data_IF_055567683109
#
_entry.id   IF_055567683109
#
_cell.length_a   1.000
_cell.length_b   1.000
_cell.length_c   1.000
_cell.angle_alpha   90.00
_cell.angle_beta   90.00
_cell.angle_gamma   90.00
#
_symmetry.space_group_name_H-M   'P 1'
#
loop_
_entity.id
_entity.type
_entity.pdbx_description
1 polymer ?
#
# COMPACT_ATOMS: atom_id res chain seq x y z
N UNK A 1 4.32 -6.79 12.33
CA UNK A 1 4.59 -7.07 10.71
C UNK A 1 4.56 -6.07 9.85
N UNK A 2 5.89 -6.30 9.37
CA UNK A 2 6.06 -4.92 8.31
C UNK A 2 6.12 -5.24 6.74
N UNK A 3 5.05 -4.54 6.02
CA UNK A 3 5.22 -4.77 4.42
C UNK A 3 6.45 -3.82 4.08
N UNK A 4 7.43 -4.31 2.90
CA UNK A 4 8.12 -4.13 2.30
C UNK A 4 8.25 -4.25 0.99
N UNK A 5 8.61 -2.95 0.12
CA UNK A 5 9.31 -3.58 -1.49
C UNK A 5 8.43 -2.40 -1.90
N UNK A 6 7.74 -3.42 -3.76
CA UNK A 6 7.34 -2.28 -4.66
C UNK A 6 6.12 -1.71 -4.88
N UNK A 7 5.82 -0.72 -5.46
CA UNK A 7 4.90 -0.09 -5.01
C UNK A 7 3.44 -0.56 -6.27
N UNK A 8 2.69 -0.22 -5.50
CA UNK A 8 1.27 -1.15 -6.68
C UNK A 8 1.09 -2.31 -6.41
N UNK A 9 2.09 -3.29 -5.55
CA UNK A 9 2.11 -4.56 -5.44
C UNK A 9 1.39 -5.51 -4.65
N UNK A 10 0.69 -4.56 -3.75
CA UNK A 10 -0.35 -5.25 -2.98
C UNK A 10 -0.25 -4.81 -1.73
N UNK A 11 0.49 -4.24 -1.09
CA UNK A 11 0.74 -4.28 0.53
C UNK A 11 -0.35 -3.38 1.14
N UNK A 12 -0.70 -2.72 0.87
CA UNK A 12 -1.97 -1.62 1.26
C UNK A 12 -3.37 -2.90 0.78
N UNK A 13 -3.32 -3.59 -0.49
CA UNK A 13 -4.57 -4.56 -0.52
C UNK A 13 -4.61 -5.77 0.44
N UNK A 14 -3.32 -6.25 0.80
CA UNK A 14 -3.37 -6.91 2.14
C UNK A 14 -3.54 -6.41 3.21
N UNK A 15 -3.16 -5.45 3.55
CA UNK A 15 -3.51 -4.76 5.50
C UNK A 15 -5.23 -4.86 5.19
N UNK A 16 -5.47 -4.72 3.78
CA UNK A 16 -7.50 -4.35 3.42
C UNK A 16 -7.30 -5.80 4.17
N UNK A 17 -6.87 -6.83 3.84
CA UNK A 17 -7.89 -8.11 3.66
C UNK A 17 -7.37 -9.04 5.14
N UNK A 18 -6.35 -8.23 6.15
CA UNK A 18 -5.88 -8.78 7.21
C UNK A 18 -7.37 -7.94 8.12
N UNK A 19 -6.95 -6.82 8.34
CA UNK A 19 -8.70 -6.21 8.35
C UNK A 19 -9.67 -6.84 8.31
N UNK A 20 -10.33 -7.46 7.01
CA UNK A 20 -11.54 -7.74 6.58
C UNK A 20 -11.36 -9.08 7.50
N UNK A 21 -10.76 -10.01 7.42
CA UNK A 21 -10.45 -11.28 7.86
C UNK A 21 -10.70 -11.10 9.85
N UNK A 22 -9.80 -10.31 9.93
CA UNK A 22 -10.19 -9.77 11.72
C UNK A 22 -11.39 -9.57 12.71
N UNK A 23 -11.91 -8.31 11.67
CA UNK A 23 -13.31 -7.25 11.78
C UNK A 23 -14.19 -7.72 10.99
N UNK A 24 -15.55 -7.92 11.17
CA UNK A 24 -16.61 -7.77 10.50
C UNK A 24 -17.09 -6.64 9.43
N UNK A 25 -16.28 -5.56 10.12
CA UNK A 25 -16.57 -4.41 9.53
C UNK A 25 -15.59 -4.04 8.52
N UNK A 26 -14.47 -4.73 8.81
CA UNK A 26 -13.30 -4.28 7.90
C UNK A 26 -12.24 -3.26 8.61
N UNK A 27 -12.31 -2.45 7.21
CA UNK A 27 -11.39 -1.18 7.56
C UNK A 27 -12.60 0.14 8.11
N UNK A 28 -13.77 -0.28 8.24
CA UNK A 28 -14.86 0.52 8.65
C UNK A 28 -15.26 0.15 9.78
N UNK A 29 -14.35 -0.78 10.66
CA UNK A 29 -14.70 -1.49 12.44
C UNK A 29 -14.07 -0.22 12.84
N UNK A 30 -14.93 0.76 14.19
CA UNK A 30 -14.20 1.79 14.92
C UNK A 30 -12.73 0.84 16.08
N UNK A 31 -12.41 0.50 15.55
CA UNK A 31 -10.90 -0.93 16.23
C UNK A 31 -10.30 -0.77 14.93
N UNK A 32 -10.53 -0.58 13.56
CA UNK A 32 -9.34 -0.73 12.77
C UNK A 32 -8.72 1.02 12.54
N UNK A 33 -7.78 1.46 12.57
CA UNK A 33 -7.21 2.66 12.60
C UNK A 33 -5.82 2.77 11.71
N UNK A 34 -6.69 3.76 10.66
CA UNK A 34 -5.55 3.81 9.47
C UNK A 34 -4.47 5.07 9.52
N UNK A 35 -3.32 5.35 10.05
CA UNK A 35 -2.40 6.52 9.35
C UNK A 35 -1.58 6.49 8.10
N UNK A 36 -1.79 7.83 7.44
CA UNK A 36 -0.90 7.81 6.71
C UNK A 36 -0.13 8.71 6.82
N UNK A 37 1.24 8.99 6.67
CA UNK A 37 2.09 9.53 7.22
C UNK A 37 2.25 10.85 6.84
N UNK A 38 1.95 11.11 5.83
CA UNK A 38 2.59 12.36 4.47
C UNK A 38 0.84 12.94 5.07
N UNK A 39 -0.20 12.49 5.11
CA UNK A 39 -1.32 13.33 5.46
C UNK A 39 -1.72 13.47 6.70
N UNK A 40 -1.18 13.19 7.85
CA UNK A 40 -1.40 12.80 9.40
C UNK A 40 -0.17 13.96 10.23
N UNK A 41 0.99 13.64 9.24
CA UNK A 41 2.23 14.70 9.72
C UNK A 41 3.02 15.11 8.57
N UNK A 42 2.33 16.20 7.99
CA UNK A 42 2.88 16.75 7.06
C UNK A 42 3.44 18.11 7.69
N UNK A 43 3.56 18.48 8.94
CA UNK A 43 4.42 19.43 8.93
C UNK A 43 5.71 19.32 10.31
N UNK A 44 6.79 19.30 10.33
CA UNK A 44 7.77 18.84 10.55
C UNK A 44 7.74 19.78 12.08
N UNK A 45 8.02 20.86 11.65
CA UNK A 45 7.99 21.84 12.80
C UNK A 45 6.88 21.42 14.19
N UNK A 46 5.70 20.35 14.10
CA UNK A 46 4.53 20.40 14.70
C UNK A 46 5.23 18.52 15.32
N UNK A 47 6.33 18.08 15.09
CA UNK A 47 7.09 16.90 15.01
C UNK A 47 6.33 16.57 16.96
N UNK A 48 7.18 17.63 17.54
CA UNK A 48 6.77 17.10 18.97
C UNK A 48 5.59 17.09 19.61
N UNK A 49 4.42 17.64 19.08
CA UNK A 49 2.41 17.87 18.99
C UNK A 49 2.41 16.61 18.43
N UNK A 50 2.64 16.19 17.12
CA UNK A 50 2.42 15.00 16.57
C UNK A 50 2.44 13.70 17.51
N UNK A 51 3.73 13.66 17.88
CA UNK A 51 4.21 12.82 19.15
C UNK A 51 3.22 12.55 20.08
N UNK A 52 3.35 13.17 20.99
CA UNK A 52 2.21 13.59 22.25
C UNK A 52 0.69 13.20 21.88
N UNK A 53 0.01 13.70 20.50
CA UNK A 53 -0.80 13.14 19.83
C UNK A 53 -1.33 11.81 19.56
N UNK A 54 0.17 11.38 19.07
CA UNK A 54 -0.09 9.76 18.82
C UNK A 54 -0.04 8.38 19.80
N UNK A 55 0.96 9.22 20.88
CA UNK A 55 0.75 8.30 22.13
C UNK A 55 -0.06 8.01 22.30
N UNK A 56 -0.95 9.70 22.90
CA UNK A 56 -2.47 9.64 23.81
C UNK A 56 -3.48 9.04 22.66
N UNK A 57 -3.58 9.48 21.35
CA UNK A 57 -4.67 8.37 20.78
C UNK A 57 -4.25 6.65 20.59
N UNK A 58 -2.99 6.51 20.78
CA UNK A 58 -2.69 4.78 20.53
C UNK A 58 -3.38 4.26 21.66
N UNK A 59 -2.31 4.70 23.28
CA UNK A 59 -3.27 4.71 24.66
C UNK A 59 -4.83 4.69 24.53
N UNK A 60 -5.53 5.47 23.80
CA UNK A 60 -6.82 5.85 24.22
C UNK A 60 -7.79 4.60 23.98
N UNK A 61 -7.37 4.02 22.23
CA UNK A 61 -7.60 3.30 21.34
C UNK A 61 -7.48 2.07 22.09
N UNK A 62 -6.34 1.50 22.84
CA UNK A 62 -5.86 0.63 23.57
C UNK A 62 -6.70 0.07 24.72
N UNK A 63 -6.78 1.30 25.35
CA UNK A 63 -8.01 1.37 26.46
C UNK A 63 -9.40 0.79 26.21
N UNK A 64 -9.80 1.37 25.36
CA UNK A 64 -11.32 1.28 24.56
C UNK A 64 -11.21 -0.50 24.26
N UNK A 65 -10.20 -1.28 23.43
CA UNK A 65 -10.37 -2.45 22.93
C UNK A 65 -8.41 -2.42 22.63
N UNK A 66 -8.04 -3.86 23.60
CA UNK A 66 -6.67 -4.17 22.97
C UNK A 66 -6.27 -4.92 22.17
N UNK A 67 -7.72 -5.33 21.61
CA UNK A 67 -7.51 -5.76 20.23
C UNK A 67 -7.86 -4.76 18.93
N UNK A 68 -7.24 -3.54 19.11
CA UNK A 68 -7.30 -2.47 18.51
C UNK A 68 -6.03 -3.00 16.93
N UNK A 69 -6.41 -2.95 15.70
CA UNK A 69 -5.77 -3.16 14.98
C UNK A 69 -4.74 -1.04 14.22
N UNK A 70 -4.10 -1.11 14.10
CA UNK A 70 -3.06 -0.22 14.01
C UNK A 70 -2.64 -0.20 12.51
N UNK A 71 -2.30 0.48 11.73
CA UNK A 71 -2.22 0.33 10.24
C UNK A 71 -1.26 1.48 10.09
N UNK A 72 -0.29 1.64 9.78
CA UNK A 72 1.14 2.92 9.34
C UNK A 72 1.13 2.84 8.14
N UNK A 73 0.75 3.82 6.89
CA UNK A 73 0.67 4.18 5.70
C UNK A 73 2.12 4.95 5.55
N UNK A 74 3.07 4.87 4.12
CA UNK A 74 4.21 5.66 3.78
C UNK A 74 5.06 6.00 5.21
N UNK A 75 5.21 4.58 6.04
CA UNK A 75 6.17 5.14 6.74
C UNK A 75 7.12 5.58 6.58
N UNK A 76 8.16 5.40 5.27
CA UNK A 76 8.81 5.89 4.85
C UNK A 76 9.21 7.13 4.77
N UNK A 77 8.31 7.57 4.90
CA UNK A 77 8.19 9.22 4.79
C UNK A 77 7.83 9.54 6.26
N UNK A 78 7.65 8.99 7.22
CA UNK A 78 6.82 9.36 8.92
C UNK A 78 8.77 9.76 8.90
N UNK A 79 8.73 11.32 9.51
CA UNK A 79 9.35 11.82 10.96
C UNK A 79 10.60 10.42 12.27
N UNK A 80 11.16 10.61 11.89
CA UNK A 80 11.97 9.65 12.91
C UNK A 80 11.57 9.52 14.66
N UNK A 81 11.86 11.13 14.64
CA UNK A 81 11.48 11.39 16.27
C UNK A 81 9.74 10.95 17.03
N UNK A 82 8.75 10.68 15.41
CA UNK A 82 7.81 10.31 15.61
C UNK A 82 7.78 8.68 15.68
N UNK A 83 8.63 7.93 15.18
CA UNK A 83 8.64 6.19 15.15
C UNK A 83 8.63 6.27 17.07
N UNK A 84 9.62 7.15 18.06
CA UNK A 84 9.82 7.12 19.18
C UNK A 84 8.64 7.02 19.84
N UNK A 85 7.33 7.23 19.15
CA UNK A 85 6.03 7.65 19.82
C UNK A 85 5.95 5.63 19.87
N UNK A 86 5.45 5.50 18.77
CA UNK A 86 5.38 4.06 18.39
C UNK A 86 5.85 3.23 19.39
N UNK A 87 7.22 3.04 19.48
CA UNK A 87 8.21 2.12 20.15
C UNK A 87 7.79 1.91 21.54
N UNK A 88 7.28 2.02 22.80
CA UNK A 88 6.74 1.75 23.61
C UNK A 88 5.56 0.64 23.74
N UNK A 89 4.71 0.48 22.77
CA UNK A 89 3.37 0.08 22.47
C UNK A 89 3.97 -1.11 21.55
N UNK A 90 5.21 -1.50 21.08
CA UNK A 90 5.87 -2.60 20.20
C UNK A 90 6.57 -3.14 21.41
N UNK A 91 7.05 -2.78 21.81
CA UNK A 91 8.52 -3.54 23.43
C UNK A 91 7.45 -4.07 24.45
N UNK A 92 6.08 -4.10 24.71
CA UNK A 92 5.63 -4.96 25.35
C UNK A 92 5.52 -6.59 24.99
N UNK A 93 6.39 -6.78 23.88
CA UNK A 93 6.50 -8.28 23.64
C UNK A 93 7.80 -8.37 24.04
N UNK A 94 8.98 -7.52 24.56
CA UNK A 94 10.42 -8.11 24.45
C UNK A 94 10.76 -8.82 25.59
N UNK A 95 9.61 -8.85 26.40
CA UNK A 95 9.83 -9.36 27.98
C UNK A 95 9.22 -11.41 27.95
N UNK A 96 8.98 -11.76 26.48
CA UNK A 96 8.07 -12.62 26.40
C UNK A 96 9.31 -13.69 25.56
N UNK A 97 9.63 -13.00 24.52
CA UNK A 97 10.45 -13.66 23.52
C UNK A 97 11.91 -13.19 23.50
N UNK A 98 12.98 -14.23 23.98
CA UNK A 98 14.25 -13.73 23.48
C UNK A 98 14.72 -14.25 22.18
N UNK A 99 15.20 -13.85 21.26
CA UNK A 99 14.87 -14.14 19.88
C UNK A 99 16.68 -14.10 19.37
N UNK A 100 17.09 -15.03 18.59
CA UNK A 100 18.33 -15.25 17.91
C UNK A 100 19.02 -14.41 17.12
N UNK A 101 20.12 -14.17 16.84
CA UNK A 101 21.33 -13.61 15.62
C UNK A 101 20.51 -13.61 14.37
N UNK A 102 20.39 -14.21 13.84
CA UNK A 102 19.89 -14.78 12.34
C UNK A 102 18.98 -14.08 11.46
N UNK A 103 17.84 -13.25 12.65
CA UNK A 103 17.10 -12.06 12.24
C UNK A 103 17.50 -10.91 12.03
N UNK A 104 18.78 -10.24 12.14
CA UNK A 104 19.34 -9.12 12.21
C UNK A 104 19.71 -9.59 10.86
N UNK A 105 20.23 -10.25 10.29
CA UNK A 105 21.01 -10.31 9.00
C UNK A 105 19.96 -10.21 7.74
N UNK A 106 18.80 -10.81 8.02
CA UNK A 106 17.59 -10.81 6.73
C UNK A 106 17.00 -9.00 7.06
N UNK A 107 17.06 -8.76 8.27
CA UNK A 107 16.06 -7.38 8.62
C UNK A 107 17.19 -6.32 8.04
N UNK A 108 18.69 -6.62 8.13
CA UNK A 108 19.15 -5.44 7.03
C UNK A 108 19.68 -5.38 5.62
N UNK A 109 19.23 -6.75 5.29
CA UNK A 109 19.17 -7.05 3.99
C UNK A 109 17.84 -6.42 3.58
N UNK A 110 16.48 -6.95 4.10
CA UNK A 110 15.37 -5.87 3.63
C UNK A 110 15.39 -4.23 3.62
N UNK A 111 16.19 -3.92 4.59
CA UNK A 111 16.32 -1.99 4.85
C UNK A 111 17.23 -2.10 3.75
N UNK A 112 18.21 -2.39 3.20
CA UNK A 112 19.22 -2.44 2.22
C UNK A 112 18.89 -1.46 0.61
N UNK A 113 17.47 -2.37 0.50
CA UNK A 113 16.80 -2.19 -1.20
C UNK A 113 15.73 -1.17 -1.14
N UNK A 114 15.73 -0.01 0.26
CA UNK A 114 15.09 1.02 0.09
C UNK A 114 15.89 1.91 0.32
N UNK A 115 16.31 2.81 -0.98
CA UNK A 115 16.88 3.92 -1.03
C UNK A 115 16.54 5.28 0.38
N UNK A 116 17.69 5.09 0.40
CA UNK A 116 17.51 6.68 1.91
C UNK A 116 16.33 6.40 2.56
N UNK A 117 15.92 5.47 3.35
CA UNK A 117 14.67 5.56 3.62
C UNK A 117 14.13 5.80 4.89
N UNK A 118 13.39 6.52 5.87
CA UNK A 118 13.90 6.67 7.10
C UNK A 118 13.66 5.88 8.13
N UNK A 119 13.59 4.16 7.93
CA UNK A 119 13.63 3.21 8.73
C UNK A 119 15.03 2.78 8.71
N UNK A 120 15.79 3.15 7.87
CA UNK A 120 17.16 2.73 7.95
C UNK A 120 17.88 3.67 9.07
N UNK A 121 18.34 3.14 10.18
CA UNK A 121 18.30 3.62 11.29
C UNK A 121 17.74 3.72 12.63
N UNK A 122 16.28 3.12 12.41
CA UNK A 122 15.42 3.93 13.40
C UNK A 122 15.67 2.39 14.30
N UNK A 123 15.39 3.04 15.67
CA UNK A 123 15.26 2.42 16.63
C UNK A 123 14.23 0.82 16.70
N UNK A 124 13.40 1.30 15.72
CA UNK A 124 12.39 0.15 15.62
C UNK A 124 12.89 -0.98 15.23
N UNK A 125 14.10 -1.25 14.15
CA UNK A 125 15.19 -2.00 13.48
C UNK A 125 16.27 -2.72 14.49
N UNK A 126 16.72 -1.37 15.01
CA UNK A 126 17.81 -1.87 16.19
C UNK A 126 17.53 -2.53 17.35
N UNK A 127 16.11 -2.64 17.70
CA UNK A 127 15.80 -3.06 19.02
C UNK A 127 14.59 -4.35 18.64
N UNK A 128 14.48 -5.09 16.81
CA UNK A 128 13.47 -6.12 16.58
C UNK A 128 12.35 -6.03 16.62
N UNK A 129 11.67 -5.07 17.03
CA UNK A 129 10.45 -4.70 17.54
C UNK A 129 9.29 -5.06 16.12
N UNK A 130 10.03 -5.39 15.36
CA UNK A 130 9.12 -6.25 14.57
C UNK A 130 9.22 -7.55 14.27
N UNK A 131 8.08 -8.77 14.76
CA UNK A 131 7.88 -9.98 14.26
C UNK A 131 8.24 -10.71 13.25
N UNK A 132 7.91 -10.05 11.60
CA UNK A 132 7.66 -10.60 10.76
C UNK A 132 7.98 -9.27 9.38
N UNK A 133 8.98 -9.70 8.58
CA UNK A 133 9.18 -8.61 7.52
C UNK A 133 8.19 -9.66 6.05
N UNK A 134 7.49 -8.91 5.56
CA UNK A 134 6.70 -9.19 4.28
C UNK A 134 7.23 -8.89 3.39
N UNK A 135 8.23 -9.08 2.68
CA UNK A 135 8.86 -8.56 0.70
C UNK A 135 7.74 -8.27 -0.05
N UNK A 136 7.59 -7.77 -0.77
CA UNK A 136 6.89 -7.58 -1.91
C UNK A 136 7.49 -7.12 -3.61
N UNK A 137 7.64 -8.25 -4.53
CA UNK A 137 8.04 -8.04 -5.63
C UNK A 137 7.45 -7.38 -6.59
N UNK A 138 8.05 -6.68 -7.13
CA UNK A 138 7.77 -5.77 -8.94
C UNK A 138 6.62 -6.72 -9.37
N UNK A 139 5.62 -6.57 -9.91
CA UNK A 139 4.61 -6.92 -10.74
C UNK A 139 5.02 -7.75 -11.77
N UNK A 140 5.36 -8.49 -12.72
CA UNK A 140 5.50 -9.25 -13.77
C UNK A 140 4.13 -8.84 -15.00
N UNK A 141 4.39 -8.55 -16.32
CA UNK A 141 3.48 -8.60 -17.16
C UNK A 141 2.00 -9.03 -17.25
N UNK A 142 1.96 -10.29 -16.66
CA UNK A 142 1.16 -11.70 -16.62
C UNK A 142 0.32 -11.14 -15.07
N UNK A 143 0.76 -10.57 -14.21
CA UNK A 143 -0.11 -9.94 -13.15
C UNK A 143 -0.90 -9.27 -13.75
N UNK A 144 -0.34 -8.36 -14.29
CA UNK A 144 -0.62 -6.80 -14.91
C UNK A 144 -1.86 -7.23 -15.52
N UNK A 145 -2.10 -7.88 -16.23
CA UNK A 145 -3.54 -8.78 -17.32
C UNK A 145 -4.27 -9.16 -15.77
N UNK A 146 -3.75 -10.02 -14.66
CA UNK A 146 -4.95 -10.30 -13.90
C UNK A 146 -5.66 -8.90 -13.01
N UNK A 147 -4.85 -7.86 -12.55
CA UNK A 147 -5.12 -6.95 -12.49
C UNK A 147 -6.76 -6.44 -13.16
N UNK A 148 -6.43 -5.81 -14.58
CA UNK A 148 -7.04 -5.57 -15.52
C UNK A 148 -8.23 -6.24 -15.61
N UNK A 149 -8.43 -7.65 -15.56
CA UNK A 149 -9.35 -8.49 -15.81
C UNK A 149 -10.32 -8.57 -14.76
N UNK A 150 -9.48 -8.61 -12.97
CA UNK A 150 -10.41 -8.56 -12.09
C UNK A 150 -11.03 -7.38 -12.23
N UNK A 151 -10.87 -6.07 -12.20
CA UNK A 151 -11.61 -4.69 -12.49
C UNK A 151 -12.32 -4.77 -13.39
N UNK A 152 -12.18 -5.24 -14.52
CA UNK A 152 -13.62 -5.01 -15.85
C UNK A 152 -14.73 -6.09 -15.48
N UNK A 153 -14.08 -7.57 -14.76
CA UNK A 153 -14.95 -8.25 -13.96
C UNK A 153 -16.04 -7.42 -13.13
N UNK A 154 -15.48 -6.53 -12.19
CA UNK A 154 -15.85 -5.73 -11.11
C UNK A 154 -17.12 -4.84 -11.84
N UNK A 155 -16.26 -4.11 -12.55
CA UNK A 155 -17.72 -3.66 -13.74
C UNK A 155 -18.62 -3.84 -14.58
N UNK A 156 -18.58 -5.54 -14.57
CA UNK A 156 -18.95 -6.14 -15.37
C UNK A 156 -19.51 -5.78 -17.15
N UNK A 157 -18.22 -5.07 -17.50
CA UNK A 157 -18.17 -4.84 -18.77
C UNK A 157 -17.33 -6.07 -19.31
N UNK A 158 -18.20 -5.68 -20.51
CA UNK A 158 -17.04 -6.60 -21.70
C UNK A 158 -16.14 -6.11 -22.38
N UNK A 159 -15.09 -7.10 -22.74
CA UNK A 159 -14.20 -6.65 -23.59
C UNK A 159 -13.55 -7.06 -24.52
N UNK A 160 -13.24 -6.51 -25.80
CA UNK A 160 -12.19 -7.80 -26.28
C UNK A 160 -11.09 -7.98 -26.04
N UNK A 161 -9.61 -8.91 -26.34
CA UNK A 161 -8.55 -9.38 -26.48
C UNK A 161 -7.98 -7.87 -26.60
N UNK A 162 -7.74 -7.29 -27.57
CA UNK A 162 -7.32 -6.42 -28.10
C UNK A 162 -7.55 -4.93 -27.47
N UNK A 163 -8.75 -4.55 -26.55
CA UNK A 163 -8.48 -3.80 -25.89
C UNK A 163 -7.91 -3.93 -24.24
N UNK A 164 -8.03 -5.31 -23.86
CA UNK A 164 -7.29 -5.37 -22.76
C UNK A 164 -5.94 -5.66 -23.28
N UNK A 165 -5.28 -5.68 -24.12
CA UNK A 165 -3.95 -5.47 -24.70
C UNK A 165 -3.11 -4.43 -24.68
N UNK A 166 -4.34 -3.66 -25.27
CA UNK A 166 -4.16 -1.82 -24.99
C UNK A 166 -3.95 -1.46 -23.39
N UNK A 167 -4.90 -1.74 -22.78
CA UNK A 167 -4.73 -1.09 -21.33
C UNK A 167 -3.63 -1.79 -20.61
N UNK A 168 -3.18 -2.91 -21.20
CA UNK A 168 -2.06 -3.93 -19.92
C UNK A 168 -0.28 -3.09 -20.90
N UNK A 169 -0.38 -3.01 -22.43
CA UNK A 169 0.56 -1.65 -22.64
C UNK A 169 0.61 -0.14 -22.54
N UNK A 170 -0.25 0.24 -22.03
CA UNK A 170 -0.68 1.19 -21.62
C UNK A 170 0.31 1.68 -19.88
N UNK A 171 0.74 0.86 -19.73
CA UNK A 171 1.51 0.60 -18.36
C UNK A 171 3.70 0.96 -18.80
N UNK A 172 3.56 1.63 -18.17
CA UNK A 172 5.27 1.46 -18.03
C UNK A 172 6.21 0.06 -17.81
N UNK A 173 6.51 -0.30 -18.35
CA UNK A 173 7.32 -1.74 -17.48
C UNK A 173 9.11 -1.60 -18.02
N UNK A 174 9.96 -2.71 -16.99
CA UNK A 174 11.12 -2.59 -16.95
C UNK A 174 12.15 -3.52 -16.78
N UNK A 175 13.26 -3.64 -16.84
CA UNK A 175 13.86 -2.85 -17.69
C UNK A 175 13.76 -2.57 -19.00
N UNK A 176 14.66 -1.47 -20.07
CA UNK A 176 14.31 -0.89 -21.08
C UNK A 176 14.20 -2.10 -22.58
N UNK A 177 15.24 -3.13 -22.12
CA UNK A 177 15.92 -3.99 -22.78
C UNK A 177 15.13 -5.02 -22.77
N UNK A 178 14.35 -5.58 -21.43
CA UNK A 178 13.26 -6.70 -21.46
C UNK A 178 12.18 -6.32 -20.81
N UNK A 179 10.98 -5.83 -20.90
CA UNK A 179 10.29 -4.84 -20.18
C UNK A 179 9.49 -6.08 -19.56
N UNK A 180 9.66 -6.41 -18.50
CA UNK A 180 9.24 -7.76 -17.59
C UNK A 180 8.59 -7.04 -16.56
N UNK A 181 8.54 -6.30 -15.92
CA UNK A 181 8.29 -6.25 -14.63
C UNK A 181 7.45 -4.57 -14.90
N UNK A 182 6.14 -4.66 -14.42
CA UNK A 182 5.80 -3.20 -14.19
C UNK A 182 6.16 -1.93 -13.12
N UNK A 183 6.35 -1.44 -13.63
CA UNK A 183 7.42 0.17 -12.90
C UNK A 183 6.13 0.76 -11.98
N UNK A 184 4.91 0.34 -12.00
CA UNK A 184 3.96 0.98 -10.73
C UNK A 184 2.76 -0.27 -10.79
N UNK A 185 3.75 -1.38 -10.54
CA UNK A 185 2.43 -2.63 -10.61
C UNK A 185 0.88 -2.86 -10.64
N UNK A 186 0.12 -2.76 -10.19
CA UNK A 186 -1.23 -2.48 -10.33
C UNK A 186 -1.89 -0.65 -9.72
N UNK A 187 -1.41 -0.06 -9.80
CA UNK A 187 -1.52 1.45 -9.13
C UNK A 187 -2.50 1.97 -9.72
N UNK A 188 -2.11 2.08 -10.98
CA UNK A 188 -2.58 2.66 -12.23
C UNK A 188 -3.99 2.28 -12.82
N UNK A 189 -4.33 0.37 -12.54
CA UNK A 189 -5.48 -0.36 -13.15
C UNK A 189 -6.77 0.86 -13.66
N UNK A 190 -7.13 1.03 -12.59
CA UNK A 190 -8.11 2.09 -12.47
C UNK A 190 -8.42 3.34 -13.01
N UNK A 191 -7.40 3.93 -13.05
CA UNK A 191 -6.92 5.36 -13.86
C UNK A 191 -7.68 5.43 -15.11
N UNK A 192 -6.36 4.13 -15.41
CA UNK A 192 -6.38 3.57 -17.15
C UNK A 192 -7.84 3.11 -17.45
N UNK A 193 -7.89 2.21 -17.22
CA UNK A 193 -9.04 1.72 -17.12
C UNK A 193 -10.47 2.78 -17.51
N UNK A 194 -10.84 3.77 -16.87
CA UNK A 194 -11.68 4.28 -16.62
C UNK A 194 -11.48 5.49 -17.78
N UNK A 195 -10.43 5.82 -18.02
CA UNK A 195 -10.00 6.71 -19.32
C UNK A 195 -10.39 5.82 -20.38
N UNK A 196 -10.08 4.70 -20.57
CA UNK A 196 -10.64 3.45 -21.74
C UNK A 196 -11.81 3.80 -21.86
N UNK A 197 -12.65 3.63 -20.98
CA UNK A 197 -14.03 3.37 -21.15
C UNK A 197 -14.42 4.36 -21.68
N UNK A 198 -14.41 5.95 -20.81
CA UNK A 198 -14.72 7.29 -21.24
C UNK A 198 -14.84 7.99 -22.56
N UNK A 199 -13.26 7.69 -23.25
CA UNK A 199 -13.21 7.53 -24.39
C UNK A 199 -14.01 6.56 -25.92
N UNK A 200 -14.06 5.47 -25.21
CA UNK A 200 -15.85 4.37 -25.92
C UNK A 200 -16.73 5.37 -25.65
N UNK A 201 -17.00 5.52 -24.64
CA UNK A 201 -18.35 6.76 -24.53
C UNK A 201 -18.42 7.40 -25.55
N UNK A 202 -17.31 8.19 -25.70
CA UNK A 202 -17.48 9.73 -25.96
C UNK A 202 -16.88 9.76 -27.81
N UNK A 203 -16.57 8.72 -28.32
CA UNK A 203 -16.79 7.49 -29.58
C UNK A 203 -17.59 7.36 -30.00
N UNK A 204 -18.74 6.73 -29.09
CA UNK A 204 -20.30 6.17 -30.12
C UNK A 204 -21.08 7.07 -29.89
N UNK A 205 -21.08 8.58 -28.47
CA UNK A 205 -21.60 9.55 -29.01
C UNK A 205 -21.43 10.28 -30.04
N UNK A 206 -20.32 10.31 -30.94
CA UNK A 206 -19.85 11.44 -31.70
C UNK A 206 -20.20 10.60 -33.48
N UNK A 207 -20.27 9.06 -33.20
CA UNK A 207 -21.11 8.23 -34.10
C UNK A 207 -22.77 8.29 -34.56
N UNK A 208 -22.93 8.24 -33.00
CA UNK A 208 -24.22 8.35 -33.29
C UNK A 208 -24.73 10.26 -33.41
N UNK A 209 -24.16 10.71 -33.24
CA UNK A 209 -24.32 12.37 -33.83
C UNK A 209 -24.11 12.87 -35.28
N UNK A 210 -23.16 11.78 -36.00
CA UNK A 210 -22.95 12.17 -36.93
C UNK A 210 -24.07 11.45 -38.23
N UNK A 211 -24.21 10.67 -37.37
CA UNK A 211 -25.59 9.84 -38.05
C UNK A 211 -26.58 9.94 -37.99
N UNK A 212 -27.06 11.17 -36.82
CA UNK A 212 -28.36 12.01 -37.16
C UNK A 212 -28.02 13.39 -37.42
N UNK A 213 -26.72 13.81 -37.99
CA UNK A 213 -26.79 14.91 -38.94
C UNK A 213 -26.55 14.55 -40.64
N UNK A 214 -26.36 13.29 -40.80
CA UNK A 214 -26.34 13.03 -42.24
C UNK A 214 -27.81 12.50 -43.01
N UNK A 215 -29.19 12.53 -41.70
CA UNK A 215 -30.74 12.22 -41.97
C UNK A 215 -31.31 13.64 -42.07
#
# INVERSE_FOLDING_TARGET
MSFHGWTGSGKNYLAKMIAKAIYKKAMRSQFVHQYVATHHFPNVEETDKYKEQLRTWIRANLSNCERSLFIFDEMDKMPIQLLDAIVPFLDFYDHLNGIDSLMEEIIQISAYNEGEGGLKSSRLINKHLIDYFVPFLPLERKHVVMCFKDYLRSLNVNYTPEQLERLVDSISYFPRETPIYASAGCKQVVQRTDFMLDDLIRESRLAINNYSDEL
#
